data_IF_628639984921
#
_entry.id   IF_628639984921
#
_cell.length_a   1.000
_cell.length_b   1.000
_cell.length_c   1.000
_cell.angle_alpha   90.00
_cell.angle_beta   90.00
_cell.angle_gamma   90.00
#
_symmetry.space_group_name_H-M   'P 1'
#
loop_
_entity.id
_entity.type
_entity.pdbx_description
1 polymer ?
#
# COMPACT_ATOMS: atom_id res chain seq x y z
N UNK A 1 -17.71 -10.26 -3.48
CA UNK A 1 -17.09 -9.38 -2.85
C UNK A 1 -15.42 -9.16 -3.10
N UNK A 2 -14.46 -8.53 -3.27
CA UNK A 2 -13.07 -8.68 -3.67
C UNK A 2 -12.44 -8.92 -2.08
N UNK A 3 -12.79 -8.23 -1.36
CA UNK A 3 -11.91 -7.94 0.46
C UNK A 3 -11.87 -7.15 -0.06
N UNK A 4 -11.33 -6.21 -0.71
CA UNK A 4 -10.48 -4.91 -1.11
C UNK A 4 -10.82 -3.72 -0.30
N UNK A 5 -12.19 -3.53 0.43
CA UNK A 5 -12.41 -2.84 1.55
C UNK A 5 -13.16 -1.93 1.26
N UNK A 6 -13.92 -2.15 -0.28
CA UNK A 6 -14.25 -0.59 -1.21
C UNK A 6 -15.89 -0.62 -0.46
N UNK A 7 -16.52 0.81 -0.53
CA UNK A 7 -17.81 0.79 -0.53
C UNK A 7 -18.37 0.07 -1.57
N UNK A 8 -19.90 -0.68 -0.60
CA UNK A 8 -20.77 -1.61 -1.49
C UNK A 8 -21.50 -0.41 -2.62
N UNK A 9 -21.19 -0.66 -4.13
CA UNK A 9 -21.72 -0.03 -5.20
C UNK A 9 -20.52 0.79 -5.41
N UNK A 10 -19.94 1.36 -4.85
CA UNK A 10 -18.75 2.53 -5.21
C UNK A 10 -18.42 2.25 -6.77
N UNK A 11 -17.86 3.00 -7.13
CA UNK A 11 -16.86 2.66 -8.52
C UNK A 11 -16.25 1.42 -8.46
N UNK A 12 -14.69 1.97 -7.35
CA UNK A 12 -13.88 0.83 -7.04
C UNK A 12 -14.81 -0.52 -6.81
N UNK A 13 -15.86 -1.02 -6.09
CA UNK A 13 -16.14 -2.59 -6.15
C UNK A 13 -16.76 -2.69 -7.77
N UNK A 14 -17.44 -1.89 -8.06
CA UNK A 14 -17.92 -2.07 -9.69
C UNK A 14 -16.72 -2.61 -10.35
N UNK A 15 -15.46 -2.02 -10.58
CA UNK A 15 -13.96 -2.19 -11.53
C UNK A 15 -13.50 -3.32 -10.98
N UNK A 16 -13.48 -3.60 -9.68
CA UNK A 16 -12.70 -4.47 -9.06
C UNK A 16 -13.41 -6.27 -9.80
N UNK A 17 -14.69 -6.19 -9.86
CA UNK A 17 -15.84 -7.57 -10.18
C UNK A 17 -14.45 -8.11 -11.31
N UNK A 18 -14.21 -7.60 -12.68
CA UNK A 18 -13.28 -7.78 -13.60
C UNK A 18 -12.16 -8.08 -13.40
N UNK A 19 -11.26 -7.96 -12.69
CA UNK A 19 -9.65 -8.45 -12.38
C UNK A 19 -9.70 -9.52 -11.33
N UNK A 20 -11.26 -9.12 -10.41
CA UNK A 20 -11.01 -10.52 -9.04
C UNK A 20 -11.48 -11.64 -9.82
N UNK A 21 -12.33 -11.72 -10.73
CA UNK A 21 -13.34 -13.18 -11.00
C UNK A 21 -12.17 -13.53 -11.83
N UNK A 22 -11.44 -12.66 -12.91
CA UNK A 22 -9.93 -13.10 -13.93
C UNK A 22 -8.96 -14.00 -12.78
N UNK A 23 -8.58 -12.83 -11.67
CA UNK A 23 -7.56 -13.72 -10.60
C UNK A 23 -8.48 -14.97 -9.81
N UNK A 24 -9.58 -14.71 -9.49
CA UNK A 24 -10.09 -15.99 -8.52
C UNK A 24 -10.49 -17.40 -9.40
N UNK A 25 -10.38 -16.94 -11.06
CA UNK A 25 -10.16 -18.03 -11.93
C UNK A 25 -8.80 -18.91 -12.30
N UNK A 26 -8.03 -18.05 -11.84
CA UNK A 26 -6.29 -18.76 -11.94
C UNK A 26 -5.92 -19.10 -10.76
N UNK A 27 -6.19 -18.79 -9.93
CA UNK A 27 -5.96 -19.20 -8.41
C UNK A 27 -6.41 -20.22 -7.84
N UNK A 28 -5.76 -21.26 -8.08
CA UNK A 28 -5.78 -22.79 -8.11
C UNK A 28 -6.15 -23.17 -6.51
N UNK A 29 -6.83 -24.40 -5.78
CA UNK A 29 -6.61 -25.02 -4.76
C UNK A 29 -4.95 -25.10 -3.68
N UNK A 30 -4.06 -25.41 -4.64
CA UNK A 30 -2.61 -25.25 -3.46
C UNK A 30 -2.30 -23.94 -3.48
N UNK A 31 -2.61 -22.99 -4.21
CA UNK A 31 -1.94 -21.29 -4.60
C UNK A 31 -3.27 -21.08 -2.99
N UNK A 32 -4.53 -21.51 -2.84
CA UNK A 32 -5.17 -20.83 -1.85
C UNK A 32 -4.83 -21.39 -0.30
N UNK A 33 -4.60 -22.53 -0.34
CA UNK A 33 -3.94 -23.53 0.81
C UNK A 33 -2.80 -22.52 1.05
N UNK A 34 -2.28 -22.21 0.60
CA UNK A 34 -0.62 -21.57 0.82
C UNK A 34 -1.40 -20.52 1.07
N UNK A 35 -1.77 -19.39 0.59
CA UNK A 35 -2.73 -17.91 0.86
C UNK A 35 -2.69 -18.15 2.45
N UNK A 36 -3.59 -19.18 2.80
CA UNK A 36 -4.62 -18.93 3.67
C UNK A 36 -3.68 -19.46 4.86
N UNK A 37 -2.29 -20.15 4.80
CA UNK A 37 -0.88 -19.96 5.92
C UNK A 37 -0.22 -18.85 6.17
N UNK A 38 -0.50 -17.83 5.48
CA UNK A 38 -0.08 -16.95 5.46
C UNK A 38 -0.31 -15.70 6.76
N UNK A 39 0.60 -15.14 7.92
CA UNK A 39 0.29 -14.83 8.99
C UNK A 39 -0.28 -13.74 8.53
N UNK A 40 -1.36 -13.09 9.28
CA UNK A 40 -2.08 -11.95 8.99
C UNK A 40 -0.81 -10.34 9.97
N UNK A 41 -0.06 -10.51 10.44
CA UNK A 41 1.10 -9.76 11.05
C UNK A 41 2.20 -10.56 11.41
N UNK A 42 3.19 -9.85 11.06
CA UNK A 42 4.68 -10.32 11.37
C UNK A 42 5.33 -9.17 12.46
N UNK A 43 5.67 -9.84 13.44
CA UNK A 43 6.14 -9.23 14.45
C UNK A 43 7.87 -9.41 14.14
N UNK A 44 8.85 -8.50 14.35
CA UNK A 44 10.32 -8.92 13.98
C UNK A 44 10.74 -7.17 14.91
N UNK A 45 12.24 -7.91 15.29
CA UNK A 45 13.04 -6.51 15.55
C UNK A 45 14.70 -6.26 14.91
N UNK A 46 14.49 -5.28 14.65
CA UNK A 46 15.47 -4.20 13.39
C UNK A 46 15.92 -3.17 14.18
N UNK A 47 17.32 -2.92 14.30
CA UNK A 47 18.02 -2.28 14.94
C UNK A 47 17.59 -1.76 16.48
N UNK A 48 17.16 -3.41 17.27
CA UNK A 48 17.19 -2.66 18.45
C UNK A 48 15.68 -2.32 18.44
N UNK A 49 14.79 -1.68 17.53
CA UNK A 49 13.53 -1.67 17.32
C UNK A 49 12.49 -2.91 17.22
N UNK A 50 11.45 -2.70 17.91
CA UNK A 50 9.98 -4.08 17.58
C UNK A 50 9.17 -3.66 16.29
N UNK A 51 9.12 -4.05 15.42
CA UNK A 51 8.52 -3.59 14.55
C UNK A 51 7.28 -4.96 13.93
N UNK A 52 6.60 -4.39 13.37
CA UNK A 52 5.26 -5.26 13.00
C UNK A 52 5.06 -4.54 11.39
N UNK A 53 4.62 -5.58 11.03
CA UNK A 53 4.27 -5.94 9.30
C UNK A 53 2.71 -6.12 9.07
N UNK A 54 2.03 -5.27 8.82
CA UNK A 54 0.22 -5.71 8.24
C UNK A 54 0.25 -5.33 7.28
N UNK A 55 -1.12 -5.51 6.79
CA UNK A 55 -2.07 -5.40 5.48
C UNK A 55 -2.18 -3.66 5.14
N UNK A 56 -3.31 -3.41 5.88
CA UNK A 56 -3.58 -2.12 6.01
C UNK A 56 -4.03 -1.82 7.39
N UNK A 57 -4.82 -2.32 8.11
CA UNK A 57 -5.12 -2.13 9.57
C UNK A 57 -4.91 -3.32 10.62
N UNK A 58 -4.78 -3.29 11.92
CA UNK A 58 -4.38 -4.16 12.53
C UNK A 58 -5.79 -4.77 12.82
N UNK A 59 -6.94 -3.79 13.12
CA UNK A 59 -8.11 -4.94 13.47
C UNK A 59 -9.00 -5.23 12.01
N UNK A 60 -8.98 -4.41 11.01
CA UNK A 60 -9.21 -4.54 9.77
C UNK A 60 -8.25 -4.93 9.12
N UNK A 61 -8.10 -5.81 8.04
CA UNK A 61 -6.93 -6.51 6.73
C UNK A 61 -7.45 -4.93 6.28
N UNK A 62 -7.84 -4.86 5.69
CA UNK A 62 -7.95 -3.99 4.50
C UNK A 62 -8.93 -2.54 4.64
N UNK A 63 -8.27 -1.68 5.80
CA UNK A 63 -8.60 -0.62 6.16
C UNK A 63 -7.60 0.05 5.53
N UNK A 64 -8.19 1.28 4.61
CA UNK A 64 -7.56 2.42 4.17
C UNK A 64 -7.24 3.48 5.10
N UNK A 65 -5.78 3.43 5.24
CA UNK A 65 -4.82 4.45 6.05
C UNK A 65 -4.27 5.44 4.90
N UNK A 66 -4.13 6.64 4.97
CA UNK A 66 -3.51 7.67 4.35
C UNK A 66 -3.02 9.18 5.20
N UNK A 67 -1.80 9.51 4.45
CA UNK A 67 -0.94 10.63 4.75
C UNK A 67 -1.79 11.40 5.51
N UNK A 68 -3.01 12.02 5.09
CA UNK A 68 -3.74 12.99 5.43
C UNK A 68 -4.68 13.08 6.81
N UNK A 69 -4.90 11.63 6.89
CA UNK A 69 -5.81 11.54 8.82
C UNK A 69 -4.82 11.90 9.68
N UNK A 70 -5.94 11.51 10.32
CA UNK A 70 -5.71 12.20 12.28
C UNK A 70 -4.47 11.66 13.18
N UNK A 71 -3.28 12.20 13.97
CA UNK A 71 -2.80 10.98 14.88
C UNK A 71 -3.75 10.24 15.60
N UNK A 72 -4.65 10.07 15.66
CA UNK A 72 -5.38 9.47 16.73
C UNK A 72 -5.80 8.06 15.61
N UNK A 73 -6.04 8.54 14.51
CA UNK A 73 -6.35 7.23 13.30
C UNK A 73 -5.21 6.38 13.42
N UNK A 74 -4.10 6.92 13.28
CA UNK A 74 -3.07 5.98 13.60
C UNK A 74 -2.88 5.24 15.21
N UNK A 75 -2.95 5.96 16.25
CA UNK A 75 -2.62 5.78 17.57
C UNK A 75 -3.49 4.86 17.92
N UNK A 76 -4.88 4.62 17.41
CA UNK A 76 -5.65 3.67 17.41
C UNK A 76 -5.08 2.07 16.78
N UNK A 77 -4.66 2.30 15.94
CA UNK A 77 -4.02 0.95 15.93
C UNK A 77 -2.82 0.27 16.33
N UNK A 78 -1.52 1.28 16.61
CA UNK A 78 -0.21 1.24 17.00
C UNK A 78 -0.95 1.10 18.57
N UNK A 79 -1.75 1.22 19.50
CA UNK A 79 -2.08 0.90 20.72
C UNK A 79 -2.38 -0.44 20.48
N UNK A 80 -2.96 -1.20 19.59
CA UNK A 80 -3.10 -2.74 19.73
C UNK A 80 -1.91 -3.78 19.47
N UNK A 81 -0.67 -2.92 19.39
CA UNK A 81 0.36 -3.45 18.90
C UNK A 81 1.56 -2.78 19.99
N UNK A 82 2.16 -3.67 20.53
CA UNK A 82 3.46 -3.74 21.80
C UNK A 82 4.89 -3.27 20.84
N UNK A 83 4.96 -2.36 19.85
CA UNK A 83 5.60 -2.07 18.93
C UNK A 83 6.27 -0.54 19.12
N UNK A 84 7.53 -0.39 18.82
CA UNK A 84 8.00 0.95 18.21
C UNK A 84 7.19 1.64 16.98
N UNK A 85 7.17 0.78 15.95
CA UNK A 85 6.68 1.14 14.83
C UNK A 85 6.13 -0.33 14.16
N UNK A 86 5.43 0.42 12.53
CA UNK A 86 4.30 -0.31 11.72
C UNK A 86 5.18 -0.20 10.47
N UNK A 87 5.40 -1.17 9.47
CA UNK A 87 5.48 -1.35 7.63
C UNK A 87 3.68 -1.83 7.78
N UNK A 88 2.90 -0.98 7.01
CA UNK A 88 1.70 -1.37 6.26
C UNK A 88 1.85 -1.11 4.83
N UNK A 89 0.68 -1.35 3.66
CA UNK A 89 0.85 -1.02 2.72
C UNK A 89 -1.03 -0.88 2.43
N UNK A 90 -1.92 -1.69 1.57
CA UNK A 90 -3.10 -1.54 1.22
C UNK A 90 -3.69 -0.13 0.52
N UNK A 91 -3.15 0.75 1.22
CA UNK A 91 -3.85 2.54 0.47
C UNK A 91 -2.90 2.44 -0.56
N UNK A 92 -2.11 1.90 -1.16
CA UNK A 92 -1.57 2.14 -2.60
C UNK A 92 -0.57 3.61 -2.88
N UNK A 93 -0.76 4.38 -2.12
CA UNK A 93 0.44 5.63 -1.72
C UNK A 93 1.36 5.47 -0.59
N UNK A 94 2.60 5.73 -0.80
CA UNK A 94 3.49 5.49 0.48
C UNK A 94 3.72 6.75 0.88
N UNK A 95 3.77 6.59 2.28
CA UNK A 95 3.89 7.78 3.28
C UNK A 95 4.76 7.35 4.39
N UNK A 96 5.03 8.20 5.47
CA UNK A 96 5.53 8.20 6.31
C UNK A 96 5.09 8.91 7.45
N UNK A 97 4.29 8.60 8.68
CA UNK A 97 3.97 9.39 9.55
C UNK A 97 4.87 9.02 11.18
N UNK A 98 6.05 9.75 11.89
CA UNK A 98 6.34 9.65 13.05
C UNK A 98 5.02 10.47 13.83
N UNK A 99 4.43 9.55 14.99
CA UNK A 99 3.46 10.01 16.27
C UNK A 99 3.65 10.10 17.34
N UNK A 100 4.35 10.90 18.17
CA UNK A 100 5.21 10.73 18.95
C UNK A 100 6.55 10.14 18.78
N UNK A 101 6.82 9.11 19.49
CA UNK A 101 7.83 8.33 19.75
C UNK A 101 7.27 6.96 18.65
N UNK A 102 6.30 6.68 17.97
CA UNK A 102 5.80 5.62 17.30
C UNK A 102 6.22 5.73 15.93
N UNK A 103 6.56 4.92 15.07
CA UNK A 103 6.51 4.99 13.45
C UNK A 103 5.26 4.53 12.78
N UNK A 104 4.30 5.21 11.95
CA UNK A 104 3.46 4.34 10.90
C UNK A 104 4.03 5.03 9.26
N UNK A 105 5.02 3.86 8.82
CA UNK A 105 5.24 3.19 7.32
C UNK A 105 4.24 2.98 6.19
N UNK A 106 3.68 3.32 5.27
CA UNK A 106 3.06 2.77 4.03
C UNK A 106 4.13 2.78 3.20
N UNK A 107 4.41 1.38 2.75
CA UNK A 107 5.44 1.52 1.98
C UNK A 107 5.33 1.23 0.25
N UNK A 108 3.89 1.66 -0.37
CA UNK A 108 3.11 1.51 -1.47
C UNK A 108 2.68 0.25 -1.68
N UNK A 109 2.19 0.13 -2.98
CA UNK A 109 2.32 -1.02 -3.88
C UNK A 109 3.51 -1.05 -5.12
N UNK A 110 3.80 -1.96 -5.10
CA UNK A 110 4.43 -2.65 -6.63
C UNK A 110 4.06 -2.99 -7.99
N UNK A 111 2.36 -2.92 -7.42
CA UNK A 111 1.75 -3.73 -8.67
C UNK A 111 0.99 -2.76 -9.38
N UNK A 112 0.69 -1.70 -8.50
CA UNK A 112 -0.26 0.16 -9.09
C UNK A 112 0.63 0.96 -8.63
N UNK A 113 0.33 2.16 -9.53
CA UNK A 113 1.14 3.50 -9.44
C UNK A 113 0.41 4.27 -8.11
N UNK A 114 1.00 5.25 -8.03
CA UNK A 114 0.54 5.63 -6.64
C UNK A 114 -0.57 6.70 -6.38
N UNK A 115 -0.75 6.49 -7.85
CA UNK A 115 -2.34 8.08 -8.44
C UNK A 115 -1.59 9.22 -8.58
N UNK A 116 -0.22 9.45 -8.72
CA UNK A 116 0.94 10.70 -8.52
C UNK A 116 1.17 11.10 -10.31
N UNK A 117 0.51 10.83 -11.30
CA UNK A 117 0.63 10.60 -12.61
C UNK A 117 1.88 10.48 -13.41
N UNK A 118 2.53 9.39 -12.82
CA UNK A 118 3.10 8.49 -12.91
C UNK A 118 3.06 6.66 -13.16
N UNK A 119 4.01 6.24 -14.00
CA UNK A 119 3.58 4.82 -14.93
C UNK A 119 4.44 4.24 -13.66
N UNK A 120 5.15 5.08 -12.86
CA UNK A 120 5.87 4.08 -11.75
C UNK A 120 5.16 3.60 -10.74
N UNK A 121 5.96 2.81 -9.97
CA UNK A 121 5.55 1.99 -8.79
C UNK A 121 6.58 2.45 -7.50
N UNK A 122 6.21 1.57 -6.33
CA UNK A 122 7.14 2.34 -5.00
C UNK A 122 7.71 0.99 -4.31
N UNK A 123 8.79 1.06 -3.64
CA UNK A 123 9.02 0.25 -2.74
C UNK A 123 10.21 1.21 -1.69
N UNK A 124 10.09 0.54 -0.63
CA UNK A 124 10.99 1.34 0.65
C UNK A 124 11.94 0.14 1.16
N UNK A 125 13.47 0.53 1.48
CA UNK A 125 14.44 0.49 2.22
C UNK A 125 14.49 0.54 3.39
N UNK A 126 14.54 0.03 4.32
CA UNK A 126 15.03 -0.30 6.20
C UNK A 126 16.12 -0.43 6.03
N UNK A 127 17.12 0.34 6.45
CA UNK A 127 18.33 0.71 6.96
C UNK A 127 18.69 0.57 8.29
N UNK A 128 19.38 0.15 8.76
CA UNK A 128 20.43 0.30 10.31
C UNK A 128 21.35 1.48 9.86
N UNK A 129 21.02 2.81 10.86
CA UNK A 129 21.66 3.47 10.69
C UNK A 129 22.43 3.67 12.35
N UNK A 130 22.18 3.43 13.52
CA UNK A 130 22.83 3.43 15.13
C UNK A 130 21.85 2.35 15.75
N UNK A 131 22.07 2.99 16.63
CA UNK A 131 20.88 1.75 18.09
C UNK A 131 20.10 1.93 18.47
N UNK A 132 18.67 1.79 17.85
CA UNK A 132 17.70 2.16 17.93
C UNK A 132 16.94 3.07 16.96
N UNK A 133 17.82 3.14 15.61
CA UNK A 133 17.72 4.01 14.29
C UNK A 133 17.75 3.28 13.18
N UNK A 134 16.95 4.03 12.42
CA UNK A 134 16.55 3.32 10.92
C UNK A 134 16.91 4.85 10.04
N UNK A 135 16.99 4.20 8.90
CA UNK A 135 16.77 5.37 7.47
C UNK A 135 15.80 4.20 6.50
N UNK A 136 15.05 5.42 6.66
CA UNK A 136 13.84 4.68 5.59
C UNK A 136 14.18 5.72 4.33
N UNK A 137 14.31 4.54 3.20
CA UNK A 137 14.20 5.33 1.88
C UNK A 137 13.25 4.70 0.66
N UNK A 138 11.87 5.76 0.77
CA UNK A 138 11.51 5.77 -0.47
C UNK A 138 12.17 5.34 -2.18
N UNK A 139 12.28 4.36 -2.99
CA UNK A 139 12.43 4.60 -4.14
C UNK A 139 11.60 3.95 -5.07
N UNK A 140 11.56 4.76 -6.24
CA UNK A 140 10.76 4.35 -7.89
C UNK A 140 10.75 2.90 -7.77
N UNK A 141 9.92 2.48 -8.27
CA UNK A 141 10.19 1.27 -8.88
C UNK A 141 9.62 0.96 -10.40
N UNK A 142 10.50 0.98 -11.66
CA UNK A 142 10.13 1.07 -13.15
C UNK A 142 10.14 -0.32 -13.30
N UNK A 143 9.18 -0.62 -14.45
CA UNK A 143 8.99 -1.95 -14.83
C UNK A 143 8.40 -2.02 -16.08
N UNK A 144 8.60 -3.11 -17.21
CA UNK A 144 8.09 -2.53 -18.49
C UNK A 144 6.19 -2.55 -18.55
N UNK A 145 5.83 -1.16 -18.49
CA UNK A 145 4.68 -1.19 -18.54
C UNK A 145 3.85 -1.53 -19.77
N UNK A 146 4.60 -1.33 -20.80
CA UNK A 146 4.13 -1.52 -22.03
C UNK A 146 3.41 -3.24 -22.51
N UNK A 147 4.63 -4.27 -21.90
CA UNK A 147 3.89 -5.17 -21.97
C UNK A 147 2.97 -5.88 -20.58
N UNK A 148 3.23 -5.21 -19.88
CA UNK A 148 2.00 -5.42 -18.41
C UNK A 148 0.75 -5.01 -19.41
N UNK A 149 0.63 -3.81 -19.72
CA UNK A 149 -0.81 -3.25 -19.94
C UNK A 149 -1.38 -4.16 -21.67
N UNK A 150 -0.61 -4.93 -22.46
CA UNK A 150 -0.45 -5.26 -23.34
C UNK A 150 -1.39 -6.98 -23.15
N UNK A 151 -0.29 -7.74 -21.92
CA UNK A 151 -0.99 -8.73 -21.30
C UNK A 151 -2.30 -8.79 -20.33
N UNK A 152 -2.96 -7.39 -20.06
CA UNK A 152 -3.79 -7.14 -19.52
C UNK A 152 -5.38 -6.98 -20.61
N UNK A 153 -4.50 -6.38 -21.67
CA UNK A 153 -5.42 -6.38 -22.90
C UNK A 153 -5.97 -7.62 -23.56
N UNK A 154 -5.10 -8.43 -23.30
CA UNK A 154 -5.54 -9.42 -23.79
C UNK A 154 -5.95 -10.65 -23.28
N UNK A 155 -5.50 -10.54 -22.10
CA UNK A 155 -6.55 -10.81 -21.13
C UNK A 155 -8.34 -10.21 -20.89
N UNK A 156 -8.67 -9.89 -21.56
CA UNK A 156 -9.67 -8.63 -21.51
C UNK A 156 -10.13 -7.47 -20.65
N UNK A 157 -8.93 -7.47 -19.20
CA UNK A 157 -8.97 -6.52 -18.02
C UNK A 157 -8.73 -5.35 -18.76
N UNK A 158 -10.18 -5.22 -18.97
CA UNK A 158 -10.45 -3.07 -19.91
C UNK A 158 -10.87 -2.50 -18.76
N UNK A 159 -11.19 -2.81 -17.84
CA UNK A 159 -11.90 -2.00 -16.78
C UNK A 159 -11.38 -0.59 -16.11
N UNK A 160 -10.18 -0.26 -16.86
CA UNK A 160 -8.91 1.02 -16.73
C UNK A 160 -8.07 0.92 -15.69
N UNK A 161 -7.64 -0.06 -15.27
CA UNK A 161 -6.51 -0.41 -14.38
C UNK A 161 -5.34 -0.38 -15.79
N UNK A 162 -5.44 -0.47 -16.57
CA UNK A 162 -4.36 -0.81 -17.63
C UNK A 162 -4.52 0.34 -17.98
N UNK A 163 -4.77 1.51 -17.80
CA UNK A 163 -4.65 3.05 -18.41
C UNK A 163 -3.87 3.39 -17.25
N UNK A 164 -3.86 3.27 -15.82
CA UNK A 164 -3.82 3.66 -14.16
C UNK A 164 -2.42 3.19 -14.47
N UNK A 165 -2.14 2.05 -14.94
CA UNK A 165 -0.49 1.34 -14.98
C UNK A 165 0.10 2.45 -15.87
N UNK A 166 -0.51 2.79 -17.21
CA UNK A 166 0.13 3.88 -18.36
C UNK A 166 0.81 5.12 -17.79
N UNK A 167 -0.73 6.28 -17.03
CA UNK A 167 -0.88 7.45 -16.97
C UNK A 167 -0.23 7.38 -15.63
N UNK A 168 -0.59 6.14 -14.50
CA UNK A 168 -0.42 7.14 -12.93
C UNK A 168 -1.79 7.55 -12.55
N UNK A 169 -3.12 7.78 -12.92
CA UNK A 169 -3.74 8.11 -12.52
C UNK A 169 -4.77 6.71 -12.64
N UNK A 170 -5.80 6.64 -11.01
CA UNK A 170 -6.15 5.66 -10.52
C UNK A 170 -7.76 6.11 -10.98
N UNK A 171 -8.83 4.60 -11.56
CA UNK A 171 -9.58 4.64 -12.29
C UNK A 171 -11.09 5.40 -11.64
N UNK A 172 -10.83 4.84 -10.42
CA UNK A 172 -11.66 5.67 -9.05
C UNK A 172 -10.89 6.40 -8.20
N UNK A 173 -11.38 7.43 -7.42
CA UNK A 173 -10.82 7.91 -6.20
C UNK A 173 -11.61 8.10 -4.48
N UNK A 174 -12.38 6.86 -4.70
CA UNK A 174 -13.43 6.89 -3.79
C UNK A 174 -13.10 6.60 -2.80
N UNK A 175 -11.32 5.82 -2.52
CA UNK A 175 -11.35 5.66 -1.54
C UNK A 175 -10.59 6.50 -0.37
N UNK A 176 -9.53 7.67 -1.43
CA UNK A 176 -8.84 8.80 -0.63
C UNK A 176 -9.86 9.80 0.03
N UNK A 177 -9.10 9.92 0.71
CA UNK A 177 -9.55 11.54 1.72
C UNK A 177 -9.52 12.80 0.42
N UNK A 178 -9.79 13.96 0.71
CA UNK A 178 -9.86 15.36 0.23
C UNK A 178 -8.71 15.79 -0.15
N UNK A 179 -7.10 15.45 1.02
CA UNK A 179 -6.20 16.18 0.84
C UNK A 179 -5.78 15.06 -0.01
N UNK A 180 -5.65 13.37 -0.43
CA UNK A 180 -5.11 12.67 -1.57
C UNK A 180 -5.63 12.48 -2.46
N UNK A 181 -6.97 13.23 -2.94
CA UNK A 181 -7.52 13.42 -3.60
C UNK A 181 -7.16 14.65 -4.57
N UNK A 182 -7.32 15.66 -3.78
CA UNK A 182 -6.61 16.88 -4.45
C UNK A 182 -4.69 16.79 -5.10
N UNK A 183 -4.44 15.93 -4.26
CA UNK A 183 -3.24 15.37 -4.66
C UNK A 183 -2.85 14.23 -6.16
N UNK A 184 -3.84 14.07 -6.52
CA UNK A 184 -4.00 13.66 -7.88
C UNK A 184 -2.75 13.77 -8.61
N UNK A 185 -2.22 13.52 -9.47
CA UNK A 185 -1.82 13.66 -10.54
C UNK A 185 -0.56 14.44 -10.17
N UNK A 186 0.19 14.26 -9.22
CA UNK A 186 1.20 15.22 -8.14
C UNK A 186 2.14 14.05 -8.11
N UNK A 187 3.14 14.17 -9.53
CA UNK A 187 4.43 13.38 -9.21
C UNK A 187 4.76 13.57 -7.29
N UNK A 188 4.86 11.91 -6.61
CA UNK A 188 5.36 12.16 -5.67
C UNK A 188 6.91 12.42 -5.76
N UNK A 189 8.17 12.44 -4.88
CA UNK A 189 9.32 12.69 -4.60
C UNK A 189 9.98 11.34 -3.89
N UNK A 190 10.99 10.89 -4.38
CA UNK A 190 12.14 10.16 -3.22
C UNK A 190 12.08 10.91 -2.02
N UNK A 191 11.96 9.98 -0.79
CA UNK A 191 12.15 10.71 0.52
C UNK A 191 13.06 9.56 1.59
N UNK A 192 13.83 10.34 2.25
CA UNK A 192 14.32 9.37 2.95
C UNK A 192 14.34 9.85 4.76
N UNK A 193 14.16 9.37 5.38
CA UNK A 193 14.13 9.96 6.87
C UNK A 193 14.89 8.96 7.50
N UNK A 194 14.92 9.30 8.53
CA UNK A 194 15.78 9.06 9.83
C UNK A 194 14.50 8.80 11.64
N UNK A 195 14.83 7.58 11.55
CA UNK A 195 13.47 7.57 12.61
C UNK A 195 14.47 6.89 13.75
N UNK A 196 14.15 7.22 15.12
CA UNK A 196 13.50 8.03 15.40
C UNK A 196 14.49 9.39 15.05
N UNK A 197 13.82 10.83 15.17
CA UNK A 197 14.54 12.10 14.84
C UNK A 197 14.87 11.95 16.45
N UNK A 198 16.44 12.44 16.54
CA UNK A 198 17.41 12.51 17.45
C UNK A 198 17.23 13.99 17.85
#
# INVERSE_FOLDING_TARGET
>A
DCGCGFDRGSSCDLLSAQWFSYANARVDDGIRCWMATLPRRLEFTFSGLRLAAIHGGTQKINRFLFASQSDADFLQELEQLDVDGVVAGHSGIPFTRCIGNQLWHNAGVIGMPANDGSDRTWYSLLERTGERQLRISRHPLRYDTATTTEKMRRAGLTGGYQRALENGLWPSLDVLPEREREATGRALADETIIWPLL
#
